data_IF_840821419870
#
_entry.id   IF_840821419870
#
_cell.length_a   1.000
_cell.length_b   1.000
_cell.length_c   1.000
_cell.angle_alpha   90.00
_cell.angle_beta   90.00
_cell.angle_gamma   90.00
#
_symmetry.space_group_name_H-M   'P 1'
#
loop_
_entity.id
_entity.type
_entity.pdbx_description
1 polymer ?
#
# COMPACT_ATOMS: atom_id res chain seq x y z
N UNK A 1 -4.48 -5.67 -0.84
CA UNK A 1 -4.00 -5.05 0.47
C UNK A 1 -2.59 -5.31 0.82
N UNK A 2 -2.12 -4.12 1.35
CA UNK A 2 -0.26 -4.00 1.65
C UNK A 2 -0.39 -4.19 2.91
N UNK A 3 0.73 -4.81 3.86
CA UNK A 3 0.79 -4.93 5.07
C UNK A 3 2.27 -4.36 5.42
N UNK A 4 1.65 -3.49 6.41
CA UNK A 4 3.21 -3.07 6.53
C UNK A 4 3.52 -3.15 8.61
N UNK A 5 4.78 -3.44 8.92
CA UNK A 5 4.44 -3.78 9.92
C UNK A 5 5.72 -2.75 10.70
N UNK A 6 5.21 -2.27 12.41
CA UNK A 6 5.76 -1.12 12.44
C UNK A 6 7.45 -1.54 13.22
N UNK A 7 8.27 0.18 13.28
CA UNK A 7 9.17 0.27 13.61
C UNK A 7 10.58 -0.64 12.47
N UNK A 8 10.10 -1.50 11.48
CA UNK A 8 10.60 -1.71 10.14
C UNK A 8 11.01 -1.09 9.32
N UNK A 9 11.75 -1.15 7.96
CA UNK A 9 11.83 -0.65 6.98
C UNK A 9 10.63 -0.15 5.82
N UNK A 10 10.03 0.18 5.78
CA UNK A 10 8.62 0.11 5.67
C UNK A 10 8.49 0.66 4.22
N UNK A 11 8.09 -0.87 3.46
CA UNK A 11 8.16 -1.02 1.54
C UNK A 11 7.18 -1.51 1.58
N UNK A 12 6.41 -0.91 0.45
CA UNK A 12 5.41 -1.57 -0.57
C UNK A 12 5.29 -1.82 -2.06
N UNK A 13 5.27 -2.92 -2.61
CA UNK A 13 5.46 -3.10 -3.82
C UNK A 13 3.53 -2.73 -4.47
N UNK A 14 3.73 -1.76 -5.35
CA UNK A 14 2.24 -2.34 -6.33
C UNK A 14 2.77 -2.04 -7.40
N UNK A 15 1.55 -2.21 -8.24
CA UNK A 15 1.56 -2.80 -10.10
C UNK A 15 0.46 -1.12 -9.82
N UNK A 16 1.18 -0.08 -10.64
CA UNK A 16 0.61 1.22 -11.75
C UNK A 16 -0.47 0.54 -12.37
N UNK A 17 -1.56 1.29 -12.07
CA UNK A 17 -2.65 1.51 -12.95
C UNK A 17 -1.81 2.29 -14.72
N UNK A 18 -1.32 3.16 -14.09
CA UNK A 18 -0.29 4.23 -15.08
C UNK A 18 0.72 4.30 -14.36
N UNK A 19 1.53 3.74 -15.43
CA UNK A 19 3.16 3.90 -15.18
C UNK A 19 3.55 4.82 -15.41
N UNK A 20 4.37 5.46 -13.75
CA UNK A 20 5.11 7.03 -13.64
C UNK A 20 6.79 6.91 -14.72
N UNK A 21 7.36 7.43 -14.82
CA UNK A 21 8.66 7.59 -15.56
C UNK A 21 9.49 7.95 -14.14
N UNK A 22 10.56 6.91 -14.19
CA UNK A 22 11.83 7.52 -13.11
C UNK A 22 12.40 9.15 -13.08
N UNK A 23 11.89 10.24 -13.77
CA UNK A 23 11.57 11.55 -13.64
C UNK A 23 10.62 12.32 -12.92
N UNK A 24 9.34 11.34 -12.86
CA UNK A 24 8.01 11.96 -12.16
C UNK A 24 8.24 12.21 -10.90
N UNK A 25 7.25 13.18 -10.57
CA UNK A 25 6.98 13.38 -9.08
C UNK A 25 5.12 12.76 -8.75
N UNK A 26 6.09 11.88 -7.74
CA UNK A 26 4.89 11.26 -6.94
C UNK A 26 4.27 11.78 -5.93
N UNK A 27 2.93 12.01 -5.66
CA UNK A 27 2.10 12.32 -4.23
C UNK A 27 1.69 10.70 -3.57
N UNK A 28 1.84 10.49 -2.50
CA UNK A 28 1.26 9.44 -1.83
C UNK A 28 0.85 9.75 -0.85
N UNK A 29 -0.79 9.78 -1.10
CA UNK A 29 -2.01 9.96 0.27
C UNK A 29 -2.66 8.93 0.98
N UNK A 30 -2.77 8.47 2.09
CA UNK A 30 -2.93 7.68 2.96
C UNK A 30 -4.20 8.57 3.65
N UNK A 31 -5.64 7.62 3.53
CA UNK A 31 -6.55 8.27 4.16
C UNK A 31 -6.96 7.52 5.43
N UNK A 32 -6.31 7.56 6.56
CA UNK A 32 -7.00 6.60 7.64
C UNK A 32 -8.98 6.26 7.72
N UNK A 33 -9.09 4.99 7.58
CA UNK A 33 -10.37 4.49 7.59
C UNK A 33 -11.31 4.91 8.64
N UNK A 34 -10.48 4.70 10.10
CA UNK A 34 -11.62 5.04 11.28
C UNK A 34 -11.61 6.26 11.27
N UNK A 35 -10.73 7.75 11.17
CA UNK A 35 -10.95 8.76 11.77
C UNK A 35 -10.30 9.76 10.46
N UNK A 36 -10.96 9.16 8.77
CA UNK A 36 -11.24 10.28 7.66
C UNK A 36 -9.58 10.97 7.78
N UNK A 37 -8.89 11.04 8.82
CA UNK A 37 -7.37 11.48 8.48
C UNK A 37 -7.03 11.50 7.23
N UNK A 38 -6.39 12.60 6.34
CA UNK A 38 -5.38 12.47 5.51
C UNK A 38 -4.42 12.57 5.76
N UNK A 39 -3.15 11.69 5.25
CA UNK A 39 -1.53 12.31 5.71
C UNK A 39 -1.28 12.18 3.96
N UNK A 40 -0.23 13.24 4.06
CA UNK A 40 0.84 13.25 2.47
C UNK A 40 2.07 12.34 3.20
N UNK A 41 2.38 11.26 2.46
CA UNK A 41 3.25 10.36 2.62
C UNK A 41 4.77 11.06 2.07
N UNK A 42 6.03 11.12 3.05
CA UNK A 42 6.81 11.22 2.86
C UNK A 42 7.74 10.06 2.08
N UNK A 43 7.77 9.54 1.12
CA UNK A 43 8.47 8.22 0.44
C UNK A 43 9.82 8.83 -0.84
N UNK A 44 10.50 7.51 -0.89
CA UNK A 44 10.92 7.68 -2.34
C UNK A 44 10.44 6.12 -2.97
N UNK A 45 10.98 6.45 -4.33
CA UNK A 45 10.16 5.66 -5.14
C UNK A 45 10.91 5.08 -6.57
N UNK A 46 10.67 3.50 -6.76
CA UNK A 46 11.81 3.28 -7.95
C UNK A 46 10.92 2.19 -8.41
N UNK A 47 10.51 2.41 -9.94
CA UNK A 47 10.16 1.47 -11.01
C UNK A 47 11.16 0.22 -11.28
N UNK A 48 11.06 -0.79 -10.98
CA UNK A 48 11.30 -1.94 -11.38
C UNK A 48 10.77 -3.30 -11.71
N UNK A 49 11.12 -3.32 -13.17
CA UNK A 49 10.15 -4.27 -14.12
C UNK A 49 9.04 -3.75 -14.04
N UNK A 50 7.92 -4.25 -13.44
CA UNK A 50 6.48 -4.02 -13.72
C UNK A 50 5.83 -3.29 -12.77
N UNK A 51 6.49 -3.15 -11.47
CA UNK A 51 6.29 -3.13 -10.31
C UNK A 51 6.90 -1.43 -9.88
N UNK A 52 6.24 -0.70 -8.94
CA UNK A 52 6.21 0.43 -8.71
C UNK A 52 6.60 0.29 -7.16
N UNK A 53 7.80 0.22 -6.47
CA UNK A 53 8.47 0.00 -5.00
C UNK A 53 8.24 1.49 -4.72
N UNK A 54 7.67 1.44 -3.58
CA UNK A 54 7.24 2.70 -2.42
C UNK A 54 8.18 2.51 -1.20
N UNK A 55 9.08 3.26 -0.93
CA UNK A 55 9.97 3.34 0.58
C UNK A 55 9.31 4.45 1.52
N UNK A 56 8.75 4.06 2.44
CA UNK A 56 8.35 5.53 3.23
C UNK A 56 9.56 5.44 3.85
N UNK A 57 10.07 6.62 4.22
CA UNK A 57 11.05 7.28 4.53
C UNK A 57 10.88 8.07 6.00
N UNK A 58 10.09 8.49 5.70
CA UNK A 58 9.35 8.93 7.37
C UNK A 58 8.02 8.64 7.81
N UNK A 59 7.64 7.77 8.95
CA UNK A 59 6.78 7.14 9.04
C UNK A 59 5.90 8.06 10.34
N UNK A 60 4.24 8.14 9.65
CA UNK A 60 3.50 9.37 9.90
C UNK A 60 3.26 8.97 11.91
N UNK A 61 3.35 9.55 12.72
CA UNK A 61 2.72 9.66 13.66
C UNK A 61 1.35 8.93 13.89
N UNK A 62 0.61 8.86 13.10
CA UNK A 62 -1.18 8.44 13.50
C UNK A 62 -0.70 6.95 12.97
N UNK A 63 0.47 6.07 12.45
CA UNK A 63 0.75 4.81 11.85
C UNK A 63 0.53 4.11 13.38
N UNK A 64 -0.65 3.41 13.53
CA UNK A 64 -0.98 2.15 15.10
C UNK A 64 -1.61 1.56 14.62
N UNK A 65 -0.99 0.27 14.90
CA UNK A 65 -1.52 -1.37 14.86
C UNK A 65 -2.67 -1.34 14.81
N UNK A 66 -3.59 -1.87 13.58
CA UNK A 66 -4.40 -2.60 13.32
C UNK A 66 -5.31 -1.35 12.39
N UNK A 67 -4.99 0.30 12.33
CA UNK A 67 -5.11 1.18 11.46
C UNK A 67 -5.62 0.60 10.07
N UNK A 68 -6.18 1.28 9.45
CA UNK A 68 -6.21 0.81 7.86
C UNK A 68 -6.33 1.92 6.88
N UNK A 69 -5.72 1.99 5.73
CA UNK A 69 -5.72 2.80 5.42
C UNK A 69 -5.82 2.90 3.80
N UNK A 70 -6.51 3.56 3.19
CA UNK A 70 -6.74 4.16 1.59
C UNK A 70 -5.62 4.74 0.91
N UNK A 71 -4.87 4.03 -0.02
CA UNK A 71 -3.87 4.46 -0.37
C UNK A 71 -3.89 4.91 -1.54
N UNK A 72 -3.90 6.21 -2.00
CA UNK A 72 -3.80 7.22 -3.08
C UNK A 72 -2.49 7.33 -4.17
N UNK A 73 -1.87 7.09 -5.06
CA UNK A 73 -0.76 7.44 -5.61
C UNK A 73 -1.16 8.15 -6.70
N UNK A 74 -0.82 9.83 -6.78
CA UNK A 74 -1.01 10.11 -8.13
C UNK A 74 0.15 10.77 -8.76
N UNK A 75 0.63 10.71 -9.67
CA UNK A 75 1.55 11.63 -10.78
C UNK A 75 1.60 13.06 -10.75
N UNK A 76 2.09 13.94 -9.99
CA UNK A 76 2.04 15.60 -10.06
C UNK A 76 2.50 16.20 -11.57
N UNK A 77 3.85 15.53 -11.76
CA UNK A 77 4.53 16.07 -13.17
C UNK A 77 3.10 16.07 -14.36
N UNK A 78 2.40 14.82 -14.01
CA UNK A 78 1.69 14.46 -15.13
C UNK A 78 -0.28 14.86 -14.56
N UNK A 79 -0.49 16.59 -14.83
CA UNK A 79 -1.41 16.39 -13.88
C UNK A 79 -2.55 15.76 -13.28
N UNK A 80 -1.80 15.61 -12.06
CA UNK A 80 -2.49 14.53 -11.26
C UNK A 80 -3.01 13.18 -11.74
N UNK A 81 -2.54 12.72 -12.47
CA UNK A 81 -2.89 11.30 -13.13
C UNK A 81 -2.76 10.46 -12.02
N UNK A 82 -4.15 9.43 -12.07
CA UNK A 82 -3.85 8.17 -10.77
C UNK A 82 -3.21 7.10 -11.23
N UNK A 83 -2.04 6.73 -10.30
CA UNK A 83 -0.55 5.94 -10.69
C UNK A 83 -1.43 4.77 -9.70
N UNK A 84 -2.09 4.81 -8.90
CA UNK A 84 -2.35 3.95 -8.24
C UNK A 84 -3.46 3.82 -6.94
N UNK A 85 -4.24 2.99 -6.60
CA UNK A 85 -5.19 2.97 -5.54
C UNK A 85 -5.19 1.88 -4.69
N UNK A 86 -5.30 1.34 -4.12
CA UNK A 86 -4.84 0.62 -2.76
C UNK A 86 -5.53 0.17 -1.31
N UNK A 87 -5.04 -0.44 -0.60
CA UNK A 87 -5.13 -0.14 0.94
C UNK A 87 -3.91 -1.10 1.54
N UNK A 88 -4.00 -0.20 2.81
CA UNK A 88 -2.31 -0.61 3.61
C UNK A 88 -3.11 -0.62 4.65
N UNK A 89 -2.64 -2.23 5.98
CA UNK A 89 -2.93 -2.00 7.02
C UNK A 89 -1.94 -2.25 7.78
N UNK A 90 -1.61 -1.45 8.70
CA UNK A 90 -0.39 -1.47 9.86
C UNK A 90 -0.44 -2.50 11.01
N UNK A 91 0.23 -3.21 11.13
CA UNK A 91 0.51 -4.37 12.21
C UNK A 91 1.82 -4.13 13.03
N UNK A 92 1.78 -4.57 14.27
CA UNK A 92 2.70 -4.90 14.99
C UNK A 92 3.62 -5.45 14.68
N UNK A 93 5.01 -5.12 14.76
CA UNK A 93 6.56 -5.76 14.44
C UNK A 93 6.10 -7.22 14.31
N UNK A 94 5.84 -7.98 15.71
CA UNK A 94 5.61 -8.88 16.14
C UNK A 94 4.35 -10.15 15.60
N UNK A 95 3.81 -9.29 14.41
CA UNK A 95 2.96 -10.01 13.98
C UNK A 95 3.51 -11.22 12.85
N UNK A 96 2.69 -12.29 13.18
CA UNK A 96 3.24 -13.05 11.99
C UNK A 96 1.85 -12.81 10.55
N UNK A 97 2.62 -12.07 9.26
CA UNK A 97 2.29 -12.54 8.74
C UNK A 97 2.05 -13.26 7.58
N UNK A 98 2.70 -14.42 8.15
CA UNK A 98 2.57 -16.07 7.50
C UNK A 98 1.11 -16.56 7.03
N UNK A 99 1.15 -16.62 5.95
CA UNK A 99 0.14 -17.49 4.89
C UNK A 99 -1.52 -17.95 5.42
N UNK A 100 -2.15 -17.00 4.77
CA UNK A 100 -3.02 -17.10 3.84
C UNK A 100 -2.81 -18.70 3.14
N UNK A 101 -2.52 -19.90 3.85
CA UNK A 101 -2.54 -20.97 2.69
C UNK A 101 -3.57 -21.04 1.96
N UNK A 102 -3.70 -21.62 0.87
CA UNK A 102 -4.94 -21.68 0.26
C UNK A 102 -5.32 -23.04 0.35
N UNK A 103 -6.60 -22.97 1.75
CA UNK A 103 -7.14 -23.97 2.07
C UNK A 103 -7.99 -24.02 1.14
N UNK A 104 -8.30 -24.67 0.21
CA UNK A 104 -9.04 -25.52 -0.66
C UNK A 104 -10.20 -24.84 -1.34
N UNK A 105 -10.36 -24.10 -1.43
CA UNK A 105 -11.88 -23.88 -2.12
C UNK A 105 -12.28 -24.92 -2.34
N UNK A 106 -13.40 -25.43 -1.29
CA UNK A 106 -14.30 -26.89 -1.42
C UNK A 106 -14.95 -26.19 -2.50
N UNK A 107 -14.86 -27.10 -3.65
CA UNK A 107 -15.84 -27.12 -4.91
C UNK A 107 -16.80 -27.61 -4.00
N UNK A 108 -17.45 -27.66 -2.96
CA UNK A 108 -19.28 -28.12 -3.23
C UNK A 108 -19.77 -28.13 -4.43
N UNK A 109 -19.81 -28.66 -5.37
CA UNK A 109 -20.59 -28.91 -6.03
C UNK A 109 -21.55 -29.34 -5.49
N UNK A 110 -23.10 -28.60 -5.66
CA UNK A 110 -24.37 -29.01 -5.08
C UNK A 110 -24.92 -30.47 -5.66
N UNK A 111 -24.20 -31.73 -5.55
CA UNK A 111 -24.81 -32.90 -6.36
C UNK A 111 -26.34 -33.01 -5.38
N UNK A 112 -27.58 -33.14 -6.65
CA UNK A 112 -28.88 -33.13 -6.44
C UNK A 112 -29.16 -34.51 -6.64
#
# INVERSE_FOLDING_TARGET
MKVIKLNQLEQFNCIPRQYPNSMDELSVKLKNELTNTMIDLVFTFSVSASYLNIVITDVPADFESGNRYEITVSNITNNNSLVYLGKLLVVDENTDVQNYEYKQQSSSRYEY
#
